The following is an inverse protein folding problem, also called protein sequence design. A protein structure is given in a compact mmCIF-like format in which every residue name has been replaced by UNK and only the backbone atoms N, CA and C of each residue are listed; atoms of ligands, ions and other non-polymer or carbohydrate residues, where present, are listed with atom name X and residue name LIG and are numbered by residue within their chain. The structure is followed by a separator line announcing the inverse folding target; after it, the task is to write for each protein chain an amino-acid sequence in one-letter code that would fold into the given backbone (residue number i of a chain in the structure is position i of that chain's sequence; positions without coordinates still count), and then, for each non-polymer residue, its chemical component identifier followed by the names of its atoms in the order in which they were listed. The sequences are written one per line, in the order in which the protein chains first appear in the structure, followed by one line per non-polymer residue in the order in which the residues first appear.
data_IF_094346134910
#
_entry.id   IF_094346134910
#
_cell.length_a   1.000
_cell.length_b   1.000
_cell.length_c   1.000
_cell.angle_alpha   90.00
_cell.angle_beta   90.00
_cell.angle_gamma   90.00
#
_symmetry.space_group_name_H-M   'P 1'
#
loop_
_entity.id
_entity.type
_entity.pdbx_description
1 polymer ?
#
# COMPACT_ATOMS: atom_id res chain seq x y z
N UNK A 1 -39.25 10.84 -0.85
CA UNK A 1 -38.26 11.16 -1.07
C UNK A 1 -37.10 10.57 0.23
N UNK A 2 -37.47 9.12 0.31
CA UNK A 2 -36.89 8.63 1.48
C UNK A 2 -36.13 7.41 1.20
N UNK A 3 -35.59 7.76 -0.83
CA UNK A 3 -35.23 6.53 -1.28
C UNK A 3 -33.93 7.43 -1.55
N UNK A 4 -33.46 8.99 -1.42
CA UNK A 4 -32.78 9.42 -1.79
C UNK A 4 -31.61 9.28 -0.68
N UNK A 5 -32.74 9.38 0.83
CA UNK A 5 -32.09 9.63 2.09
C UNK A 5 -31.23 8.29 2.34
N UNK A 6 -31.47 7.16 1.82
CA UNK A 6 -31.31 5.55 2.09
C UNK A 6 -30.07 5.91 0.99
N UNK A 7 -29.63 6.11 0.33
CA UNK A 7 -29.16 6.35 -1.17
C UNK A 7 -27.77 7.10 -0.53
N UNK A 8 -27.78 8.20 -0.20
CA UNK A 8 -27.03 8.97 0.55
C UNK A 8 -26.14 8.51 1.70
N UNK A 9 -27.04 7.84 2.32
CA UNK A 9 -26.28 6.62 3.79
C UNK A 9 -25.70 5.76 3.55
N UNK A 10 -26.43 5.10 2.79
CA UNK A 10 -25.38 3.89 1.75
C UNK A 10 -24.26 4.32 1.66
N UNK A 11 -24.07 5.30 0.74
CA UNK A 11 -22.63 6.02 0.38
C UNK A 11 -21.69 6.81 1.06
N UNK A 12 -22.33 7.37 2.41
CA UNK A 12 -21.41 7.71 3.23
C UNK A 12 -21.16 7.54 4.30
N UNK A 13 -22.31 6.80 4.93
CA UNK A 13 -22.62 6.52 6.39
C UNK A 13 -22.34 4.64 6.84
N UNK A 14 -23.15 4.36 6.19
CA UNK A 14 -22.77 3.09 6.25
C UNK A 14 -21.96 2.23 4.87
N UNK A 15 -20.71 1.25 6.24
CA UNK A 15 -19.49 0.61 5.55
C UNK A 15 -19.93 -0.45 4.48
N UNK A 16 -20.54 -0.04 3.12
CA UNK A 16 -20.96 -0.41 1.90
C UNK A 16 -19.96 -0.83 0.69
N UNK A 17 -19.94 -1.24 -0.46
CA UNK A 17 -19.27 -1.63 -1.51
C UNK A 17 -18.66 -0.08 -1.98
N UNK A 18 -20.24 0.77 -2.41
CA UNK A 18 -20.46 1.79 -3.05
C UNK A 18 -18.86 2.88 -2.33
N UNK A 19 -19.49 3.06 -1.00
CA UNK A 19 -18.83 3.65 0.09
C UNK A 19 -17.56 3.54 0.15
N UNK A 20 -17.08 2.12 0.21
CA UNK A 20 -15.64 1.60 0.23
C UNK A 20 -14.98 1.91 -0.73
N UNK A 21 -15.33 2.34 -2.24
CA UNK A 21 -14.77 2.59 -3.24
C UNK A 21 -14.56 4.06 -3.79
N UNK A 22 -15.40 5.02 -2.54
CA UNK A 22 -15.00 6.27 -2.77
C UNK A 22 -14.03 6.51 -1.59
N UNK A 23 -14.20 5.76 -0.86
CA UNK A 23 -13.26 6.29 0.46
C UNK A 23 -11.54 5.96 -0.23
N UNK A 24 -11.58 4.81 -0.67
CA UNK A 24 -10.03 4.02 -1.13
C UNK A 24 -9.88 5.26 -2.24
N UNK A 25 -11.00 5.54 -2.94
CA UNK A 25 -10.38 6.68 -4.39
C UNK A 25 -9.93 7.79 -3.74
N UNK A 26 -11.15 8.92 -3.04
CA UNK A 26 -10.79 9.47 -1.75
C UNK A 26 -9.01 9.57 -0.90
N UNK A 27 -9.41 8.51 -0.40
CA UNK A 27 -7.52 8.24 -0.33
C UNK A 27 -6.40 8.33 -1.04
N UNK A 28 -6.64 7.99 -2.09
CA UNK A 28 -5.17 8.12 -3.13
C UNK A 28 -5.29 9.43 -3.84
N UNK A 29 -6.96 10.16 -4.25
CA UNK A 29 -6.54 10.71 -4.32
C UNK A 29 -5.81 12.28 -3.58
N UNK A 30 -6.03 12.31 -2.31
CA UNK A 30 -5.36 13.44 -1.14
C UNK A 30 -4.41 12.72 -1.01
N UNK A 31 -3.85 11.70 -0.92
CA UNK A 31 -2.26 10.71 -0.88
C UNK A 31 -1.40 11.41 -2.05
N UNK A 32 -2.03 11.31 -3.29
CA UNK A 32 -1.38 11.63 -4.23
C UNK A 32 -0.97 12.68 -4.68
N UNK A 33 -1.95 13.60 -3.85
CA UNK A 33 -1.82 15.46 -4.07
C UNK A 33 -0.68 15.83 -3.42
N UNK A 34 -1.04 15.19 -1.78
CA UNK A 34 0.49 15.39 -1.20
C UNK A 34 1.79 15.01 -1.22
N UNK A 35 1.85 13.63 -2.29
CA UNK A 35 3.02 13.23 -2.50
C UNK A 35 3.84 14.28 -2.95
N UNK A 36 3.13 14.92 -3.83
CA UNK A 36 3.51 16.24 -4.72
C UNK A 36 4.48 17.25 -3.76
N UNK A 37 3.98 17.67 -2.53
CA UNK A 37 4.59 18.37 -1.54
C UNK A 37 6.11 17.67 -1.41
N UNK A 38 6.59 19.14 -1.33
CA UNK A 38 8.06 18.96 -0.76
C UNK A 38 8.34 19.84 0.27
N UNK A 39 8.55 19.23 1.17
CA UNK A 39 9.17 19.97 2.60
C UNK A 39 10.52 20.07 2.95
N UNK A 40 11.55 21.07 2.76
CA UNK A 40 12.75 21.58 3.40
C UNK A 40 13.56 20.60 2.06
N UNK A 41 13.39 19.60 0.75
CA UNK A 41 13.79 19.17 -0.12
C UNK A 41 13.60 17.51 0.20
N UNK A 42 13.17 17.36 0.90
CA UNK A 42 12.36 15.56 1.30
C UNK A 42 10.53 15.43 0.90
N UNK A 43 10.20 14.52 -0.04
CA UNK A 43 9.18 13.96 -0.31
C UNK A 43 9.22 12.73 0.22
N UNK A 44 7.79 12.04 0.76
CA UNK A 44 7.51 10.70 1.05
C UNK A 44 6.97 10.16 -0.01
N UNK A 45 6.84 10.77 -1.22
CA UNK A 45 5.77 10.06 -2.72
C UNK A 45 5.28 9.65 -1.90
N UNK A 46 4.69 8.20 -2.51
CA UNK A 46 3.36 7.75 -2.88
C UNK A 46 3.30 7.18 -1.46
N UNK A 47 4.10 7.26 -0.47
CA UNK A 47 3.47 6.40 1.23
C UNK A 47 2.66 7.52 1.39
N UNK A 48 2.68 9.51 1.25
CA UNK A 48 1.64 9.63 1.62
C UNK A 48 0.03 9.00 1.41
N UNK A 49 -0.15 8.71 0.73
CA UNK A 49 -1.62 7.65 0.24
C UNK A 49 -1.59 6.59 1.38
N UNK A 50 -0.19 5.87 1.68
CA UNK A 50 -0.94 5.22 3.30
C UNK A 50 -0.86 6.21 4.51
N UNK A 51 -0.53 7.25 4.98
CA UNK A 51 -0.41 8.17 6.11
C UNK A 51 -2.27 8.51 5.78
N UNK A 52 -2.72 9.26 4.60
CA UNK A 52 -3.71 9.74 4.56
C UNK A 52 -4.91 8.13 5.15
N UNK A 53 -4.38 7.22 4.64
CA UNK A 53 -5.63 5.79 5.08
C UNK A 53 -5.07 5.76 6.42
N UNK A 54 -4.16 5.73 6.99
CA UNK A 54 -3.97 5.81 8.59
C UNK A 54 -5.05 6.79 8.92
N UNK A 55 -4.98 7.46 8.98
CA UNK A 55 -5.36 9.26 9.42
C UNK A 55 -6.98 9.55 9.40
N UNK A 56 -7.48 9.05 7.93
CA UNK A 56 -8.81 8.64 7.73
C UNK A 56 -9.60 7.43 8.45
N UNK A 57 -8.80 6.43 9.22
CA UNK A 57 -9.10 5.02 9.72
C UNK A 57 -9.30 5.45 11.05
N UNK A 58 -8.12 6.13 11.48
CA UNK A 58 -8.04 7.06 13.24
C UNK A 58 -9.38 7.33 13.15
N UNK A 59 -10.26 8.34 12.08
CA UNK A 59 -11.43 9.64 12.80
C UNK A 59 -11.96 8.59 12.64
N UNK A 60 -12.16 6.58 12.31
CA UNK A 60 -13.26 5.60 12.36
C UNK A 60 -14.30 5.62 10.81
N UNK A 61 -13.55 5.93 10.00
CA UNK A 61 -13.92 6.09 8.57
C UNK A 61 -13.10 4.26 8.15
N UNK A 62 -14.35 3.26 8.42
CA UNK A 62 -14.36 1.69 8.07
C UNK A 62 -14.51 1.84 6.60
N UNK A 63 -14.15 0.67 6.23
CA UNK A 63 -14.33 -0.05 5.17
C UNK A 63 -15.35 -1.48 5.23
N UNK A 64 -16.15 -1.91 4.23
CA UNK A 64 -16.48 -2.92 4.19
C UNK A 64 -15.87 -3.67 4.21
N UNK A 65 -15.28 -5.15 4.98
CA UNK A 65 -14.63 -6.20 5.12
C UNK A 65 -14.24 -6.89 3.79
N UNK A 66 -15.34 -6.91 2.98
CA UNK A 66 -14.77 -8.02 1.79
C UNK A 66 -14.34 -7.18 0.71
N UNK A 67 -14.52 -5.79 0.74
CA UNK A 67 -14.19 -5.04 -0.19
C UNK A 67 -12.65 -4.02 0.60
N UNK A 68 -12.19 -4.61 1.69
CA UNK A 68 -11.22 -4.16 1.85
C UNK A 68 -9.95 -5.73 1.94
N UNK A 69 -10.36 -6.71 2.24
CA UNK A 69 -9.94 -8.10 1.99
C UNK A 69 -9.72 -7.90 0.19
N UNK A 70 -10.05 -7.82 -0.69
CA UNK A 70 -10.36 -7.72 -2.09
C UNK A 70 -9.51 -6.81 -2.43
N UNK A 71 -9.65 -5.21 -1.75
CA UNK A 71 -8.74 -4.24 -2.42
C UNK A 71 -6.94 -4.92 -1.88
N UNK A 72 -6.41 -5.36 -0.93
CA UNK A 72 -5.59 -5.25 0.20
C UNK A 72 -4.50 -6.86 -1.04
N UNK A 73 -5.60 -7.74 -1.20
CA UNK A 73 -5.51 -9.28 -1.86
C UNK A 73 -4.97 -8.61 -3.40
N UNK A 74 -5.57 -7.73 -3.94
CA UNK A 74 -5.51 -7.55 -5.61
C UNK A 74 -4.01 -6.47 -5.47
N UNK A 75 -3.63 -5.12 -4.60
CA UNK A 75 -2.85 -4.58 -4.54
C UNK A 75 -1.48 -5.72 -4.21
N UNK A 76 -1.80 -6.57 -3.22
CA UNK A 76 -0.54 -7.31 -2.94
C UNK A 76 -0.05 -8.13 -4.08
N UNK A 77 -0.87 -8.43 -5.03
CA UNK A 77 -0.35 -9.68 -6.08
C UNK A 77 0.19 -8.44 -7.18
N UNK A 78 -0.72 -7.45 -7.45
CA UNK A 78 -0.09 -6.24 -8.69
C UNK A 78 1.81 -6.25 -7.90
N UNK A 79 1.62 -5.45 -6.67
CA UNK A 79 2.71 -4.96 -6.00
C UNK A 79 4.01 -7.00 -6.34
N UNK A 80 3.60 -8.04 -6.03
CA UNK A 80 4.47 -9.19 -5.99
C UNK A 80 4.69 -9.22 -7.77
N UNK A 81 3.85 -9.03 -8.73
CA UNK A 81 4.31 -9.07 -9.96
C UNK A 81 5.14 -7.96 -9.93
N UNK A 82 4.91 -6.60 -9.91
CA UNK A 82 5.44 -5.79 -10.67
C UNK A 82 6.93 -5.91 -9.92
N UNK A 83 7.04 -6.24 -8.58
CA UNK A 83 8.40 -6.71 -7.87
C UNK A 83 9.30 -7.67 -8.50
N UNK A 84 8.69 -8.85 -8.69
CA UNK A 84 9.16 -9.83 -9.49
C UNK A 84 9.62 -9.21 -10.93
N UNK A 85 8.67 -8.54 -11.94
CA UNK A 85 9.31 -8.18 -13.03
C UNK A 85 10.58 -7.31 -13.05
N UNK A 86 10.60 -6.07 -12.14
CA UNK A 86 11.26 -5.35 -12.08
C UNK A 86 12.73 -5.92 -10.75
N UNK A 87 12.73 -6.81 -10.27
CA UNK A 87 14.01 -7.48 -9.39
C UNK A 87 14.59 -8.16 -9.89
N UNK A 88 13.41 -9.28 -11.05
CA UNK A 88 13.75 -10.41 -11.55
C UNK A 88 15.13 -10.59 -12.29
N UNK A 89 15.10 -9.56 -13.34
CA UNK A 89 16.30 -9.05 -14.35
C UNK A 89 17.54 -8.93 -13.50
N UNK A 90 17.12 -8.31 -12.59
CA UNK A 90 18.38 -7.63 -11.48
C UNK A 90 19.02 -8.72 -10.68
N UNK A 91 17.99 -9.67 -9.91
CA UNK A 91 18.58 -10.52 -9.26
C UNK A 91 19.65 -12.11 -9.74
N UNK A 92 19.45 -12.15 -10.76
CA UNK A 92 20.51 -13.42 -11.07
C UNK A 92 21.99 -12.09 -11.62
N UNK A 93 22.11 -10.95 -12.08
CA UNK A 93 23.64 -10.49 -11.52
C UNK A 93 23.94 -9.99 -11.16
N UNK A 94 23.00 -9.93 -9.59
CA UNK A 94 23.57 -9.44 -8.38
C UNK A 94 24.10 -10.49 -7.87
N UNK A 95 23.59 -12.16 -7.62
CA UNK A 95 24.00 -13.49 -7.10
C UNK A 95 25.61 -13.38 -7.51
N UNK A 96 25.75 -13.34 -9.18
CA UNK A 96 27.07 -13.75 -9.64
C UNK A 96 28.04 -12.45 -8.96
N UNK A 97 28.12 -11.59 -9.02
CA UNK A 97 28.68 -10.22 -8.37
C UNK A 97 28.67 -10.27 -7.31
N UNK A 98 28.84 -11.39 -6.73
CA UNK A 98 29.74 -11.29 -5.01
C UNK A 98 28.59 -11.76 -4.09
N UNK A 99 27.28 -11.92 -4.61
CA UNK A 99 26.14 -11.78 -3.58
C UNK A 99 26.19 -13.15 -3.26
N UNK A 100 27.08 -14.32 -3.83
CA UNK A 100 26.84 -15.66 -2.98
C UNK A 100 28.10 -15.65 -2.11
N UNK A 101 28.99 -14.73 -2.50
CA UNK A 101 30.06 -14.44 -1.23
C UNK A 101 29.60 -14.17 0.11
N UNK A 102 28.68 -12.85 -0.57
CA UNK A 102 28.36 -11.85 0.71
C UNK A 102 27.11 -12.88 1.62
N UNK A 103 26.75 -13.47 0.83
CA UNK A 103 25.18 -14.60 1.78
C UNK A 103 26.38 -15.43 2.65
N UNK A 104 27.15 -16.26 2.04
CA UNK A 104 28.02 -17.11 2.76
C UNK A 104 28.58 -16.65 3.72
N UNK A 105 29.20 -15.67 3.69
CA UNK A 105 30.11 -14.78 4.91
C UNK A 105 29.36 -14.35 5.78
N UNK A 106 27.87 -13.52 5.35
CA UNK A 106 26.61 -13.20 6.46
C UNK A 106 26.37 -14.88 7.01
N UNK A 107 26.51 -15.56 6.50
CA UNK A 107 25.51 -16.84 6.84
C UNK A 107 26.89 -17.31 8.49
N UNK A 108 28.35 -17.66 7.66
CA UNK A 108 29.13 -17.89 8.46
C UNK A 108 29.17 -16.98 9.91
N UNK A 109 29.05 -16.07 9.57
CA UNK A 109 29.38 -14.57 10.68
C UNK A 109 28.15 -14.96 11.87
N UNK A 110 26.86 -15.44 11.42
CA UNK A 110 25.68 -15.74 12.36
C UNK A 110 26.19 -16.83 12.75
N UNK A 111 26.46 -17.64 12.34
CA UNK A 111 26.91 -19.31 13.03
C UNK A 111 28.21 -19.37 14.07
N UNK A 112 28.91 -18.62 13.38
CA UNK A 112 29.95 -18.41 14.98
C UNK A 112 30.07 -17.52 15.80
N UNK A 113 28.31 -16.53 15.80
CA UNK A 113 28.32 -15.59 16.63
C UNK A 113 26.87 -16.06 17.62
N UNK A 114 26.46 -17.55 17.08
CA UNK A 114 25.67 -18.87 17.93
C UNK A 114 26.91 -19.28 19.09
#
# INVERSE_FOLDING_TARGET
MDSLRAFFNELFVIPSVPQSIIVISLVSLVGLLLARIRIARISLGVTFVFFVGILLSYWGITLEARTLDFGMNFGLILFIYALGLQVGPAFFPSLKKGGIQDNIDSLLLVVVNI
#
